data_IF_061423833517
#
_entry.id   IF_061423833517
#
_cell.length_a   1.000
_cell.length_b   1.000
_cell.length_c   1.000
_cell.angle_alpha   90.00
_cell.angle_beta   90.00
_cell.angle_gamma   90.00
#
_symmetry.space_group_name_H-M   'P 1'
#
loop_
_entity.id
_entity.type
_entity.pdbx_description
1 polymer ?
#
# COMPACT_ATOMS: atom_id res chain seq x y z
N UNK A 1 16.01 -5.10 0.95
CA UNK A 1 15.41 -4.21 1.79
C UNK A 1 14.01 -4.21 1.77
N UNK A 2 13.48 -4.72 2.98
CA UNK A 2 11.76 -4.40 3.00
C UNK A 2 11.23 -3.18 3.78
N UNK A 3 10.06 -2.47 2.76
CA UNK A 3 9.20 -2.04 3.25
C UNK A 3 7.77 -2.16 3.37
N UNK A 4 7.67 -1.61 4.63
CA UNK A 4 5.46 -2.02 4.68
C UNK A 4 5.27 -0.29 5.29
N UNK A 5 4.43 0.06 4.41
CA UNK A 5 3.46 1.39 4.36
C UNK A 5 2.00 1.36 4.98
N UNK A 6 1.66 1.96 6.09
CA UNK A 6 0.74 1.31 6.73
C UNK A 6 -0.18 2.51 6.28
N UNK A 7 -1.48 2.64 5.31
CA UNK A 7 -2.52 3.88 5.17
C UNK A 7 -4.25 2.66 5.23
N UNK A 8 -4.92 3.59 5.39
CA UNK A 8 -6.31 3.51 5.32
C UNK A 8 -6.97 3.68 5.04
N UNK A 9 -7.03 4.90 4.02
CA UNK A 9 -7.69 6.23 3.40
C UNK A 9 -7.64 5.79 1.74
N UNK A 10 -8.38 6.31 0.84
CA UNK A 10 -8.05 6.60 -0.42
C UNK A 10 -6.94 7.86 -0.57
N UNK A 11 -7.25 8.71 0.19
CA UNK A 11 -6.72 10.02 0.46
C UNK A 11 -4.97 9.86 0.55
N UNK A 12 -4.98 9.13 1.19
CA UNK A 12 -3.31 7.99 1.76
C UNK A 12 -2.58 7.59 0.39
N UNK A 13 -3.89 6.94 0.23
CA UNK A 13 -2.90 6.07 -0.90
C UNK A 13 -2.99 6.41 -2.27
N UNK A 14 -2.96 7.34 -2.83
CA UNK A 14 -3.13 8.61 -3.59
C UNK A 14 -2.37 9.41 -3.67
N UNK A 15 -2.38 10.16 -1.99
CA UNK A 15 -1.47 11.17 -2.15
C UNK A 15 -0.43 10.76 -1.49
N UNK A 16 0.18 9.72 -1.10
CA UNK A 16 1.11 9.39 -0.26
C UNK A 16 2.04 7.66 -0.73
N UNK A 17 0.87 6.58 -0.42
CA UNK A 17 1.32 5.82 -0.89
C UNK A 17 1.98 5.59 -2.10
N UNK A 18 1.22 5.83 -3.52
CA UNK A 18 1.54 5.88 -4.43
C UNK A 18 2.96 6.60 -5.02
N UNK A 19 3.11 8.17 -4.84
CA UNK A 19 4.54 8.45 -4.98
C UNK A 19 5.50 7.91 -4.17
N UNK A 20 5.42 7.62 -2.99
CA UNK A 20 6.57 7.06 -2.40
C UNK A 20 6.65 5.64 -3.14
N UNK A 21 5.95 4.76 -3.39
CA UNK A 21 6.31 3.25 -3.77
C UNK A 21 7.30 3.66 -5.20
N UNK A 22 6.23 4.81 -5.99
CA UNK A 22 7.38 4.99 -7.44
C UNK A 22 8.96 5.57 -6.89
N UNK A 23 9.05 6.10 -5.94
CA UNK A 23 10.28 6.82 -5.80
C UNK A 23 11.50 5.86 -5.28
N UNK A 24 11.05 5.09 -4.88
CA UNK A 24 11.45 3.43 -3.44
C UNK A 24 11.78 2.92 -4.81
N UNK A 25 11.36 2.46 -6.06
CA UNK A 25 11.37 1.62 -6.79
C UNK A 25 12.32 2.22 -7.55
N UNK A 26 12.60 3.16 -8.42
CA UNK A 26 13.23 4.36 -9.11
C UNK A 26 14.68 4.53 -8.08
N UNK A 27 14.48 4.28 -6.64
CA UNK A 27 15.81 4.44 -6.20
C UNK A 27 16.95 3.26 -6.26
N UNK A 28 16.27 2.22 -5.86
CA UNK A 28 16.27 0.92 -5.95
C UNK A 28 14.91 -0.32 -6.15
N UNK A 29 15.38 -0.77 -7.67
CA UNK A 29 14.39 -1.52 -7.79
C UNK A 29 14.22 -2.83 -6.71
N UNK A 30 14.92 -3.32 -6.47
CA UNK A 30 14.67 -4.68 -5.59
C UNK A 30 14.18 -4.23 -4.26
N UNK A 31 13.82 -3.17 -3.75
CA UNK A 31 13.28 -3.10 -2.54
C UNK A 31 11.66 -3.85 -2.84
N UNK A 32 11.53 -4.31 -2.13
CA UNK A 32 10.20 -5.18 -1.83
C UNK A 32 8.96 -4.29 -1.10
N UNK A 33 8.13 -4.17 -1.22
CA UNK A 33 7.32 -2.93 -0.81
C UNK A 33 5.83 -3.90 -0.66
N UNK A 34 5.57 -4.07 0.74
CA UNK A 34 3.90 -4.27 1.42
C UNK A 34 3.46 -3.12 1.59
N UNK A 35 1.47 -3.05 1.30
CA UNK A 35 1.05 -1.82 2.00
C UNK A 35 0.19 -2.92 3.04
N UNK A 36 -0.25 -2.26 4.00
CA UNK A 36 -0.92 -3.02 5.11
C UNK A 36 -2.15 -2.40 5.18
N UNK A 37 -3.41 -2.70 5.15
CA UNK A 37 -4.39 -1.45 5.55
C UNK A 37 -5.09 -2.45 6.56
N UNK A 38 -5.12 -1.11 7.97
CA UNK A 38 -5.70 -1.59 8.60
C UNK A 38 -6.92 -1.55 8.98
N UNK A 39 -7.97 -2.03 9.72
CA UNK A 39 -9.37 -2.19 10.29
C UNK A 39 -9.37 -0.43 10.27
N UNK A 40 -10.57 0.17 9.51
CA UNK A 40 -11.08 1.90 9.43
C UNK A 40 -12.31 1.50 9.07
N UNK A 41 -12.85 2.00 10.37
CA UNK A 41 -14.31 2.24 10.52
C UNK A 41 -15.27 3.20 9.56
N UNK A 42 -14.27 4.09 8.57
CA UNK A 42 -14.31 4.63 7.80
C UNK A 42 -14.23 4.47 6.19
N UNK A 43 -13.41 3.36 6.37
CA UNK A 43 -12.43 2.79 4.59
C UNK A 43 -14.03 2.45 4.11
N UNK A 44 -13.62 2.41 2.22
CA UNK A 44 -14.58 2.10 1.72
C UNK A 44 -14.59 0.48 1.20
N UNK A 45 -13.48 0.06 1.95
CA UNK A 45 -13.54 -1.54 1.76
C UNK A 45 -12.69 -1.86 0.33
N UNK A 46 -12.54 -0.78 -0.47
CA UNK A 46 -11.70 -0.87 -1.76
C UNK A 46 -10.41 -0.60 -1.76
N UNK A 47 -10.41 -0.20 -0.50
CA UNK A 47 -8.38 0.00 -0.97
C UNK A 47 -7.16 -0.89 -0.94
N UNK A 48 -7.57 -2.31 -0.58
CA UNK A 48 -6.89 -2.95 -1.13
C UNK A 48 -7.17 -3.42 -2.85
N UNK A 49 -8.38 -3.06 -3.49
CA UNK A 49 -7.97 -3.16 -4.77
C UNK A 49 -7.06 -2.18 -5.48
N UNK A 50 -7.72 -0.87 -4.63
CA UNK A 50 -6.88 0.05 -5.70
C UNK A 50 -5.61 -0.24 -5.55
N UNK A 51 -4.87 -0.40 -4.42
CA UNK A 51 -3.69 -0.74 -4.35
C UNK A 51 -2.79 -1.88 -4.56
N UNK A 52 -3.91 -3.24 -5.14
CA UNK A 52 -3.97 -4.15 -5.95
C UNK A 52 -3.13 -3.81 -7.39
N UNK A 53 -3.69 -2.73 -7.86
CA UNK A 53 -3.67 -1.77 -9.40
C UNK A 53 -2.06 -0.99 -9.11
N UNK A 54 -1.33 -0.68 -8.21
CA UNK A 54 -0.27 -0.16 -8.09
C UNK A 54 1.08 -1.06 -8.53
N UNK A 55 1.66 -0.26 -9.44
CA UNK A 55 2.54 -1.20 -10.12
C UNK A 55 4.06 -0.93 -9.71
N UNK A 56 4.26 -0.53 -8.34
CA UNK A 56 5.19 -0.25 -7.45
C UNK A 56 5.03 -1.06 -6.01
N UNK A 57 4.02 -1.83 -6.36
CA UNK A 57 3.61 -2.37 -4.59
C UNK A 57 3.66 -3.91 -5.10
N UNK A 58 4.51 -4.68 -4.73
CA UNK A 58 4.85 -6.12 -4.52
C UNK A 58 3.68 -7.18 -3.64
N UNK A 59 3.25 -6.34 -2.77
CA UNK A 59 2.21 -7.02 -1.92
C UNK A 59 1.06 -6.10 -1.34
N UNK A 60 -0.04 -6.49 -0.93
CA UNK A 60 -0.87 -5.90 -0.22
C UNK A 60 -1.82 -6.86 0.94
N UNK A 61 -1.74 -6.55 2.00
CA UNK A 61 -2.69 -7.45 3.23
C UNK A 61 -3.51 -6.20 3.58
N UNK A 62 -4.80 -6.77 3.49
CA UNK A 62 -6.07 -6.00 3.93
C UNK A 62 -6.50 -6.86 5.45
N UNK A 63 -7.36 -6.06 6.29
CA UNK A 63 -7.33 -6.43 7.78
C UNK A 63 -7.70 -7.84 8.03
N UNK A 64 -8.37 -8.62 7.12
CA UNK A 64 -9.10 -9.91 7.01
C UNK A 64 -8.01 -10.69 6.93
N UNK A 65 -6.43 -10.34 6.37
CA UNK A 65 -5.62 -11.29 6.00
C UNK A 65 -4.88 -11.41 6.64
N UNK A 66 -4.47 -10.70 8.31
CA UNK A 66 -3.82 -11.06 9.49
C UNK A 66 -4.17 -11.24 10.80
N UNK A 67 -5.63 -11.61 10.37
CA UNK A 67 -6.18 -11.68 12.01
C UNK A 67 -7.01 -12.97 12.26
#
# INVERSE_FOLDING_TARGET
MQVFLVANSPGELSGWVKPITRTLKQKEKAIKISVIIPPCQYASGMEKEVVSGFPNVDGVAGPTDYL
#
